data_IF_567150639224
#
_entry.id   IF_567150639224
#
_cell.length_a   1.000
_cell.length_b   1.000
_cell.length_c   1.000
_cell.angle_alpha   90.00
_cell.angle_beta   90.00
_cell.angle_gamma   90.00
#
_symmetry.space_group_name_H-M   'P 1'
#
loop_
_entity.id
_entity.type
_entity.pdbx_description
1 polymer ?
#
# COMPACT_ATOMS: atom_id res chain seq x y z
N UNK A 1 -3.35 4.43 2.71
CA UNK A 1 -5.04 4.03 2.24
C UNK A 1 -5.68 3.21 3.83
N UNK A 2 -6.82 3.01 3.80
CA UNK A 2 -7.56 2.23 4.85
C UNK A 2 -7.99 1.15 4.06
N UNK A 3 -7.21 -0.30 4.92
CA UNK A 3 -7.60 -1.53 3.65
C UNK A 3 -8.50 -2.20 4.97
N UNK A 4 -9.12 -2.89 4.55
CA UNK A 4 -9.69 -4.57 5.14
C UNK A 4 -8.84 -5.06 6.11
N UNK A 5 -7.84 -5.31 6.22
CA UNK A 5 -6.67 -5.95 6.77
C UNK A 5 -6.31 -4.81 8.05
N UNK A 6 -6.40 -3.29 7.85
CA UNK A 6 -6.63 -2.62 9.40
C UNK A 6 -7.62 -2.99 10.26
N UNK A 7 -8.84 -3.31 9.95
CA UNK A 7 -10.17 -3.65 10.60
C UNK A 7 -9.59 -5.24 11.48
N UNK A 8 -9.07 -6.30 10.52
CA UNK A 8 -8.73 -7.53 11.19
C UNK A 8 -7.70 -7.44 12.03
N UNK A 9 -6.66 -6.41 12.01
CA UNK A 9 -5.64 -5.89 12.89
C UNK A 9 -6.28 -5.62 14.39
N UNK A 10 -7.06 -4.58 13.66
CA UNK A 10 -7.39 -3.44 15.09
C UNK A 10 -8.56 -4.79 16.13
N UNK A 11 -9.28 -5.95 14.93
CA UNK A 11 -9.94 -6.85 16.32
C UNK A 11 -8.54 -8.13 16.75
N UNK A 12 -7.98 -8.04 16.65
CA UNK A 12 -6.86 -8.87 16.78
C UNK A 12 -7.19 -10.15 15.89
N UNK A 13 -7.67 -10.18 15.05
CA UNK A 13 -8.43 -11.57 14.23
C UNK A 13 -7.51 -12.12 12.88
N UNK A 14 -6.17 -11.93 13.21
CA UNK A 14 -4.71 -11.84 12.52
C UNK A 14 -4.00 -12.96 13.31
N UNK A 15 -3.37 -13.93 12.31
CA UNK A 15 -2.78 -14.92 13.51
C UNK A 15 -1.02 -13.74 13.48
N UNK A 16 -0.63 -13.82 15.20
CA UNK A 16 0.43 -13.50 16.12
C UNK A 16 -0.14 -11.65 15.74
N UNK A 17 -1.36 -11.30 16.14
CA UNK A 17 -1.38 -9.85 16.32
C UNK A 17 0.14 -8.92 17.05
N UNK A 18 0.11 -8.32 16.87
CA UNK A 18 1.01 -6.83 17.38
C UNK A 18 0.58 -6.64 19.03
N UNK A 19 1.54 -6.88 19.38
CA UNK A 19 1.69 -6.35 20.78
C UNK A 19 1.11 -4.45 20.79
N UNK A 20 -0.39 -4.54 21.75
CA UNK A 20 -0.53 -3.37 22.39
C UNK A 20 0.51 -2.15 23.18
N UNK A 21 0.18 -0.80 23.24
CA UNK A 21 0.07 0.09 22.22
C UNK A 21 1.01 -0.32 20.65
N UNK A 22 0.17 -0.05 19.64
CA UNK A 22 1.02 -0.18 18.64
C UNK A 22 0.28 1.06 17.14
N UNK A 23 0.84 1.59 16.35
CA UNK A 23 0.31 2.55 14.93
C UNK A 23 -0.25 1.33 14.13
N UNK A 24 -1.25 1.49 13.56
CA UNK A 24 -1.89 0.85 12.55
C UNK A 24 -1.82 1.56 11.23
N UNK A 25 -2.19 1.35 9.52
CA UNK A 25 -1.64 1.31 8.54
C UNK A 25 -0.73 0.41 8.24
N UNK A 26 -0.92 0.53 6.49
CA UNK A 26 0.00 -0.38 6.10
C UNK A 26 0.55 0.50 4.12
N UNK A 27 -0.09 1.60 3.93
CA UNK A 27 0.08 2.47 3.10
C UNK A 27 -0.22 3.90 3.03
N UNK A 28 0.77 4.47 3.10
CA UNK A 28 0.58 5.96 3.01
C UNK A 28 1.35 6.93 1.42
N UNK A 29 1.28 8.02 1.12
CA UNK A 29 1.64 8.53 0.42
C UNK A 29 1.86 10.01 0.86
N UNK A 30 3.10 10.65 0.48
CA UNK A 30 3.54 11.52 0.74
C UNK A 30 5.02 12.46 0.22
N UNK A 31 5.38 13.35 0.52
CA UNK A 31 6.91 13.71 0.55
C UNK A 31 7.93 13.14 1.42
N UNK A 32 9.04 12.93 1.06
CA UNK A 32 9.92 12.59 1.33
C UNK A 32 10.66 14.05 2.24
N UNK A 33 10.63 13.23 3.53
CA UNK A 33 11.14 14.35 4.73
C UNK A 33 12.75 14.29 4.84
N UNK A 34 13.43 13.12 4.62
CA UNK A 34 14.46 12.89 4.84
C UNK A 34 15.13 11.22 4.08
N UNK A 35 16.07 11.16 3.60
CA UNK A 35 16.52 10.11 2.99
C UNK A 35 18.09 9.24 3.86
N UNK A 36 17.57 8.49 4.35
CA UNK A 36 18.90 7.63 5.40
C UNK A 36 19.79 7.19 4.53
N UNK A 37 20.82 7.31 5.56
CA UNK A 37 22.37 6.92 4.95
C UNK A 37 22.70 5.57 3.81
N UNK A 38 22.78 5.94 3.00
CA UNK A 38 23.08 4.53 1.63
C UNK A 38 22.11 4.82 1.23
N UNK A 39 20.93 5.33 0.57
CA UNK A 39 19.69 5.18 0.55
C UNK A 39 20.44 6.13 -0.85
N UNK A 40 19.92 5.18 -2.70
CA UNK A 40 20.10 6.14 -3.50
C UNK A 40 18.91 6.24 -4.26
N UNK A 41 18.63 6.84 -5.49
CA UNK A 41 17.59 7.10 -6.27
C UNK A 41 16.59 7.88 -5.77
N UNK A 42 16.29 8.42 -4.12
CA UNK A 42 15.84 9.11 -3.76
C UNK A 42 16.10 10.32 -3.13
N UNK A 43 15.04 11.80 -2.88
CA UNK A 43 15.71 12.80 -2.60
C UNK A 43 14.60 13.38 -1.59
N UNK A 44 15.18 14.32 -0.61
CA UNK A 44 14.20 15.48 -0.07
C UNK A 44 13.22 15.91 -1.15
N UNK A 45 12.14 15.89 -0.97
CA UNK A 45 10.75 16.48 -2.25
C UNK A 45 9.96 15.53 -2.44
N UNK A 46 10.63 14.71 -3.44
CA UNK A 46 10.05 14.01 -4.02
C UNK A 46 9.14 13.32 -3.59
N UNK A 47 8.26 13.33 -4.32
CA UNK A 47 6.49 12.99 -4.08
C UNK A 47 6.43 11.35 -4.13
N UNK A 48 6.07 10.50 -3.26
CA UNK A 48 5.92 8.82 -3.17
C UNK A 48 4.89 8.00 -2.38
N UNK A 49 4.71 6.53 -3.08
CA UNK A 49 3.52 5.82 -2.10
C UNK A 49 4.61 5.01 -1.75
N UNK A 50 4.19 5.01 -0.42
CA UNK A 50 5.00 3.46 0.29
C UNK A 50 4.47 2.55 1.10
N UNK A 51 4.52 1.48 1.07
CA UNK A 51 3.69 0.29 1.65
C UNK A 51 4.75 -0.44 2.91
N UNK A 52 4.75 0.41 4.39
CA UNK A 52 5.46 0.04 5.50
C UNK A 52 4.61 -0.79 5.90
N UNK A 53 5.47 -2.20 6.92
CA UNK A 53 4.62 -3.22 7.84
C UNK A 53 3.41 -2.55 7.94
N UNK A 54 3.23 -1.18 9.07
CA UNK A 54 2.52 -0.56 9.99
C UNK A 54 2.87 0.29 10.21
N UNK A 55 2.22 1.22 11.11
CA UNK A 55 2.61 2.78 11.13
C UNK A 55 2.33 3.92 10.73
N UNK A 56 1.66 3.51 9.68
CA UNK A 56 1.15 4.51 8.23
C UNK A 56 0.19 5.57 8.32
N UNK A 57 -0.42 5.28 10.05
CA UNK A 57 -1.18 5.92 10.13
C UNK A 57 -1.01 7.08 11.28
N UNK A 58 0.11 7.83 10.99
CA UNK A 58 0.82 8.80 11.38
C UNK A 58 1.04 9.91 10.41
N UNK A 59 1.75 11.23 11.05
CA UNK A 59 2.72 12.27 10.35
C UNK A 59 3.76 12.09 9.42
N UNK A 60 4.68 11.15 10.17
CA UNK A 60 6.03 10.85 9.56
C UNK A 60 6.24 9.23 9.95
N UNK A 61 6.72 8.97 8.83
CA UNK A 61 7.06 7.41 8.84
C UNK A 61 7.78 6.73 8.16
N UNK A 62 9.10 5.85 8.89
CA UNK A 62 10.40 5.34 8.35
C UNK A 62 10.07 3.79 7.39
N UNK A 63 10.60 3.95 6.17
CA UNK A 63 10.12 2.61 5.20
C UNK A 63 11.11 2.24 4.79
N UNK A 64 11.38 1.41 4.86
CA UNK A 64 12.95 0.90 3.95
C UNK A 64 12.89 0.78 2.45
N UNK A 65 13.62 1.81 1.36
CA UNK A 65 13.76 2.08 -0.19
C UNK A 65 12.87 1.18 -0.74
N UNK A 66 13.07 -0.28 -0.68
CA UNK A 66 12.51 -1.01 -1.63
C UNK A 66 10.67 -1.00 -1.50
N UNK A 67 10.39 -0.71 -0.78
CA UNK A 67 8.85 -0.25 -0.48
C UNK A 67 8.36 1.19 -0.22
N UNK A 68 9.16 1.82 -1.04
CA UNK A 68 8.69 3.38 -1.60
C UNK A 68 9.05 3.48 -3.01
N UNK A 69 8.08 4.20 -3.71
CA UNK A 69 7.77 3.94 -5.08
C UNK A 69 7.40 5.78 -5.31
N UNK A 70 8.22 6.30 -6.40
CA UNK A 70 7.69 7.30 -6.46
C UNK A 70 6.89 7.47 -7.86
N UNK A 71 5.90 8.79 -7.20
CA UNK A 71 4.73 8.91 -7.51
C UNK A 71 5.34 9.73 -9.37
N UNK A 72 4.40 9.23 -10.04
CA UNK A 72 4.10 10.40 -11.64
C UNK A 72 3.34 11.50 -11.33
N UNK A 73 4.10 12.72 -11.69
CA UNK A 73 3.63 14.01 -11.13
C UNK A 73 2.17 14.55 -11.52
N UNK A 74 1.10 13.61 -12.29
CA UNK A 74 0.08 13.64 -12.32
C UNK A 74 -1.15 13.20 -11.64
N UNK A 75 -0.37 12.46 -10.55
CA UNK A 75 -1.40 11.06 -9.50
C UNK A 75 -1.01 11.91 -7.87
N UNK A 76 -2.50 12.59 -7.45
CA UNK A 76 -2.55 13.36 -6.18
C UNK A 76 -2.05 12.12 -5.04
N UNK A 77 -1.40 12.61 -3.94
CA UNK A 77 -1.61 11.67 -2.93
C UNK A 77 -2.38 11.17 -2.49
N UNK A 78 -3.88 11.21 -3.06
CA UNK A 78 -4.83 10.90 -2.14
C UNK A 78 -5.17 9.83 -3.31
N UNK A 79 -5.11 10.07 -4.63
CA UNK A 79 -5.41 8.77 -5.63
C UNK A 79 -4.27 7.69 -5.38
N UNK A 80 -2.80 8.22 -4.90
CA UNK A 80 -1.92 6.82 -4.76
C UNK A 80 -1.73 6.09 -3.61
N UNK A 81 -2.43 6.83 -2.32
CA UNK A 81 -2.99 6.50 -1.00
C UNK A 81 -4.28 5.12 -1.22
N UNK A 82 -5.36 5.20 -2.09
CA UNK A 82 -6.19 4.55 -2.35
C UNK A 82 -5.65 3.86 -3.68
N UNK A 83 -5.18 3.62 -4.41
CA UNK A 83 -4.71 2.71 -5.59
C UNK A 83 -3.96 1.94 -5.68
N UNK A 84 -2.86 2.34 -4.47
CA UNK A 84 -1.53 1.17 -5.12
C UNK A 84 -1.99 -0.32 -3.90
N UNK A 85 -2.22 -0.40 -2.90
CA UNK A 85 -2.11 -1.36 -2.70
C UNK A 85 -3.45 -2.34 -3.11
N UNK A 86 -4.67 -2.09 -3.24
CA UNK A 86 -5.73 -2.76 -4.36
C UNK A 86 -4.96 -3.01 -5.76
N UNK A 87 -4.45 -1.92 -5.79
CA UNK A 87 -4.00 -2.35 -7.89
C UNK A 87 -3.30 -3.15 -7.91
N UNK A 88 -2.14 -3.48 -6.55
CA UNK A 88 -1.16 -4.65 -6.98
C UNK A 88 -1.59 -5.89 -6.76
N UNK A 89 -2.32 -5.58 -5.33
CA UNK A 89 -3.11 -7.50 -4.90
C UNK A 89 -3.92 -7.89 -6.03
N UNK A 90 -4.48 -6.74 -6.98
CA UNK A 90 -5.14 -7.31 -7.78
C UNK A 90 -4.75 -7.60 -9.59
N UNK A 91 -3.56 -7.29 -9.81
CA UNK A 91 -2.86 -7.62 -10.83
C UNK A 91 -2.19 -8.87 -10.55
N UNK A 92 -1.95 -8.92 -9.03
CA UNK A 92 -1.19 -10.09 -9.08
C UNK A 92 -2.14 -11.66 -8.86
N UNK A 93 -3.22 -10.90 -8.68
CA UNK A 93 -4.13 -12.54 -8.69
C UNK A 93 -4.22 -12.62 -10.04
N UNK A 94 -4.90 -11.51 -10.90
CA UNK A 94 -5.17 -11.61 -12.05
C UNK A 94 -4.18 -12.29 -13.17
N UNK A 95 -2.91 -11.51 -13.43
CA UNK A 95 -2.06 -11.83 -13.99
C UNK A 95 -0.60 -12.70 -13.77
N UNK A 96 -0.22 -12.44 -12.79
CA UNK A 96 0.60 -13.66 -12.18
C UNK A 96 0.67 -14.98 -11.54
N UNK A 97 -0.93 -14.84 -10.71
CA UNK A 97 -1.26 -15.71 -9.87
C UNK A 97 -2.43 -17.30 -11.27
N UNK A 98 -3.22 -16.23 -11.84
CA UNK A 98 -4.39 -16.78 -12.78
C UNK A 98 -4.24 -16.49 -14.43
N UNK A 99 -2.92 -15.98 -14.51
CA UNK A 99 -2.44 -15.50 -16.01
C UNK A 99 -3.87 -15.50 -16.61
N UNK A 100 -4.38 -14.77 -16.43
CA UNK A 100 -5.91 -13.95 -17.36
C UNK A 100 -5.20 -13.71 -18.78
N UNK A 101 -6.13 -13.93 -19.64
CA UNK A 101 -6.22 -13.99 -21.09
C UNK A 101 -7.26 -13.62 -21.64
N UNK A 102 -6.63 -13.43 -22.92
CA UNK A 102 -8.43 -12.97 -23.70
C UNK A 102 -9.31 -14.31 -23.86
N UNK A 103 -10.32 -14.35 -23.89
CA UNK A 103 -11.06 -15.36 -23.27
C UNK A 103 -11.20 -15.93 -22.66
N UNK A 104 -10.66 -15.65 -21.49
CA UNK A 104 -11.32 -16.03 -19.99
C UNK A 104 -12.02 -15.55 -19.51
N UNK A 105 -12.94 -16.18 -18.49
CA UNK A 105 -13.99 -15.52 -17.65
C UNK A 105 -13.32 -15.36 -16.57
N UNK A 106 -13.68 -14.82 -15.56
CA UNK A 106 -13.59 -14.45 -14.01
C UNK A 106 -14.48 -14.16 -13.30
N UNK A 107 -14.92 -14.43 -12.02
CA UNK A 107 -16.02 -14.24 -10.99
C UNK A 107 -14.85 -13.36 -9.84
N UNK A 108 -15.79 -12.40 -9.63
CA UNK A 108 -15.36 -10.96 -8.77
C UNK A 108 -16.79 -11.35 -7.88
N UNK A 109 -16.20 -11.27 -6.51
CA UNK A 109 -17.33 -10.77 -5.72
C UNK A 109 -16.51 -9.72 -4.61
N UNK A 110 -17.79 -9.50 -4.17
CA UNK A 110 -17.53 -7.79 -3.34
C UNK A 110 -16.96 -6.55 -4.19
N UNK A 111 -18.08 -6.75 -5.80
CA UNK A 111 -17.54 -5.55 -6.72
C UNK A 111 -17.51 -4.00 -5.92
N UNK A 112 -18.24 -3.33 -5.04
CA UNK A 112 -17.89 -2.48 -4.19
C UNK A 112 -16.98 -2.49 -3.70
N UNK A 113 -15.66 -2.89 -3.51
CA UNK A 113 -14.54 -3.48 -2.43
C UNK A 113 -13.29 -2.60 -3.61
N UNK A 114 -12.63 -1.57 -2.70
CA UNK A 114 -11.28 -0.61 -3.31
C UNK A 114 -10.73 -1.63 -4.42
N UNK A 115 -10.48 -3.34 -3.82
CA UNK A 115 -9.47 -4.17 -4.71
C UNK A 115 -9.93 -4.51 -5.89
N UNK A 116 -11.53 -4.48 -6.48
CA UNK A 116 -12.00 -4.46 -7.47
C UNK A 116 -12.65 -3.50 -8.31
N UNK A 117 -12.57 -1.72 -7.96
CA UNK A 117 -12.91 -0.82 -8.62
C UNK A 117 -11.66 -0.18 -9.01
#
# INVERSE_FOLDING_TARGET
GLNFQDLMVRQGAIDSPPKCPFILGFECAGEIEQVGEGVEGFSVGDQVVALPEYRAWAELVAVPAKFVFKLPKDISHLDAATITMNYTVAYILLFELAGLSKGKSILVHSVGGGVVS
#
